data_IF_509622811402
#
_entry.id   IF_509622811402
#
_cell.length_a   1.000
_cell.length_b   1.000
_cell.length_c   1.000
_cell.angle_alpha   90.00
_cell.angle_beta   90.00
_cell.angle_gamma   90.00
#
_symmetry.space_group_name_H-M   'P 1'
#
loop_
_entity.id
_entity.type
_entity.pdbx_description
1 polymer ?
#
# COMPACT_ATOMS: atom_id res chain seq x y z
N UNK A 1 -33.90 -5.65 52.17
CA UNK A 1 -34.30 -6.85 51.18
C UNK A 1 -34.81 -6.29 50.22
N UNK A 2 -35.46 -5.96 50.02
CA UNK A 2 -35.96 -5.43 48.72
C UNK A 2 -35.19 -4.54 48.04
N UNK A 3 -34.36 -3.82 48.32
CA UNK A 3 -33.62 -2.73 48.25
C UNK A 3 -32.43 -3.24 47.23
N UNK A 4 -31.70 -4.42 48.06
CA UNK A 4 -30.72 -5.35 47.81
C UNK A 4 -30.70 -5.45 46.48
N UNK A 5 -32.18 -6.69 46.75
CA UNK A 5 -32.53 -6.81 44.94
C UNK A 5 -32.61 -6.37 43.99
N UNK A 6 -32.98 -5.33 44.23
CA UNK A 6 -32.96 -4.41 43.01
C UNK A 6 -31.72 -4.13 42.75
N UNK A 7 -31.14 -3.59 43.72
CA UNK A 7 -29.28 -3.26 43.53
C UNK A 7 -28.70 -4.16 42.49
N UNK A 8 -29.04 -5.67 43.16
CA UNK A 8 -28.34 -6.71 42.13
C UNK A 8 -28.91 -6.86 40.79
N UNK A 9 -30.47 -6.55 40.58
CA UNK A 9 -30.74 -6.44 39.42
C UNK A 9 -30.46 -5.76 38.62
N UNK A 10 -30.18 -4.01 38.94
CA UNK A 10 -29.33 -3.11 38.08
C UNK A 10 -27.76 -3.55 37.67
N UNK A 11 -27.47 -4.20 38.38
CA UNK A 11 -25.75 -4.30 38.22
C UNK A 11 -25.62 -5.68 37.56
N UNK A 12 -26.68 -6.28 37.71
CA UNK A 12 -26.87 -7.38 36.21
C UNK A 12 -27.10 -6.56 35.04
N UNK A 13 -28.17 -5.94 34.67
CA UNK A 13 -27.85 -5.32 33.73
C UNK A 13 -27.13 -4.38 33.25
N UNK A 14 -26.25 -3.01 34.45
CA UNK A 14 -24.47 -2.59 33.76
C UNK A 14 -23.93 -4.09 33.10
N UNK A 15 -23.59 -5.11 33.99
CA UNK A 15 -22.75 -6.19 33.65
C UNK A 15 -22.90 -6.47 32.29
N UNK A 16 -24.05 -6.92 32.01
CA UNK A 16 -24.51 -7.34 30.51
C UNK A 16 -24.26 -6.48 29.55
N UNK A 17 -24.70 -4.76 29.72
CA UNK A 17 -24.51 -3.91 29.25
C UNK A 17 -23.21 -3.35 28.47
N UNK A 18 -22.12 -3.68 29.74
CA UNK A 18 -20.61 -3.31 29.38
C UNK A 18 -20.43 -4.60 29.03
N UNK A 19 -20.71 -5.42 28.83
CA UNK A 19 -19.79 -7.23 28.16
C UNK A 19 -20.45 -7.16 26.35
N UNK A 20 -21.64 -6.63 26.28
CA UNK A 20 -22.15 -6.20 25.01
C UNK A 20 -21.29 -4.89 24.05
N UNK A 21 -20.82 -4.23 24.68
CA UNK A 21 -20.10 -2.93 24.80
C UNK A 21 -19.18 -3.79 24.13
N UNK A 22 -17.91 -4.31 24.87
CA UNK A 22 -16.62 -4.63 24.87
C UNK A 22 -16.59 -5.53 23.87
N UNK A 23 -17.98 -6.43 23.32
CA UNK A 23 -17.94 -7.21 22.29
C UNK A 23 -17.98 -6.40 20.57
N UNK A 24 -18.81 -6.22 21.07
CA UNK A 24 -19.05 -4.84 19.85
C UNK A 24 -18.10 -3.87 19.20
N UNK A 25 -17.32 -3.25 20.55
CA UNK A 25 -16.19 -2.54 20.54
C UNK A 25 -14.65 -3.50 19.66
N UNK A 26 -14.97 -4.81 20.33
CA UNK A 26 -13.94 -6.02 20.10
C UNK A 26 -13.96 -6.47 18.52
N UNK A 27 -15.38 -6.34 17.89
CA UNK A 27 -15.37 -6.49 16.07
C UNK A 27 -14.46 -5.58 15.60
N UNK A 28 -14.71 -4.11 16.06
CA UNK A 28 -14.53 -2.91 15.32
C UNK A 28 -12.93 -2.70 15.21
N UNK A 29 -11.52 -3.40 15.98
CA UNK A 29 -10.57 -3.37 16.44
C UNK A 29 -9.87 -3.74 15.18
N UNK A 30 -10.20 -4.94 14.53
CA UNK A 30 -9.47 -5.44 13.58
C UNK A 30 -9.38 -4.18 12.17
N UNK A 31 -10.56 -3.94 11.92
CA UNK A 31 -10.51 -2.96 10.75
C UNK A 31 -9.91 -1.46 11.50
N UNK A 32 -9.74 -0.90 12.18
CA UNK A 32 -8.85 0.40 12.79
C UNK A 32 -7.73 -0.21 13.06
N UNK A 33 -6.96 -1.52 13.51
CA UNK A 33 -5.47 -1.71 12.99
C UNK A 33 -5.02 -2.10 11.63
N UNK A 34 -6.65 -2.20 10.58
CA UNK A 34 -5.68 -2.56 9.56
C UNK A 34 -5.88 -1.64 8.80
N UNK A 35 -6.79 -0.35 8.82
CA UNK A 35 -6.73 0.76 8.57
C UNK A 35 -5.31 1.69 8.97
N UNK A 36 -4.69 1.55 10.29
CA UNK A 36 -3.51 1.72 10.70
C UNK A 36 -2.56 1.38 10.05
N UNK A 37 -2.15 0.03 10.08
CA UNK A 37 -1.35 -0.55 8.90
C UNK A 37 -1.16 -0.35 7.63
N UNK A 38 -2.26 -0.08 6.80
CA UNK A 38 -2.48 0.77 5.63
C UNK A 38 -2.01 2.01 5.38
N UNK A 39 -2.06 3.18 6.13
CA UNK A 39 -1.79 4.66 6.27
C UNK A 39 -0.06 4.07 6.49
N UNK A 40 0.37 3.36 7.69
CA UNK A 40 2.11 3.05 7.67
C UNK A 40 2.33 3.05 6.41
N UNK A 41 2.14 1.47 5.70
CA UNK A 41 2.34 0.56 4.46
C UNK A 41 2.54 1.79 3.68
N UNK A 42 1.54 2.97 3.22
CA UNK A 42 1.80 3.83 2.59
C UNK A 42 2.95 4.93 2.56
N UNK A 43 3.20 5.46 3.84
CA UNK A 43 3.76 6.16 4.41
C UNK A 43 5.02 5.71 4.20
N UNK A 44 5.42 4.62 3.84
CA UNK A 44 6.97 4.03 4.05
C UNK A 44 7.03 3.39 2.18
N UNK A 45 6.28 3.71 1.32
CA UNK A 45 6.33 3.62 0.06
C UNK A 45 6.20 1.75 -0.20
N UNK A 46 5.08 1.66 0.56
CA UNK A 46 5.63 0.18 0.15
C UNK A 46 3.93 -0.34 -0.31
N UNK A 47 3.59 0.16 -2.04
CA UNK A 47 2.68 0.43 -2.55
C UNK A 47 1.73 -0.77 -2.78
N UNK A 48 2.68 -2.08 -2.91
CA UNK A 48 1.83 -3.32 -2.69
C UNK A 48 1.49 -3.84 -1.76
N UNK A 49 2.29 -3.90 -1.04
CA UNK A 49 1.47 -4.40 0.94
C UNK A 49 0.89 -3.46 0.92
N UNK A 50 0.62 -2.61 0.74
CA UNK A 50 -0.71 -1.34 0.66
C UNK A 50 -1.83 -1.70 0.32
N UNK A 51 -1.60 -1.90 -1.34
CA UNK A 51 -2.68 -1.99 -1.68
C UNK A 51 -3.22 -4.02 -1.55
N UNK A 52 -2.77 -4.55 -0.81
CA UNK A 52 -2.98 -5.91 -0.03
C UNK A 52 -3.85 -6.04 0.79
N UNK A 53 -3.37 -4.92 2.06
CA UNK A 53 -3.90 -4.27 2.98
C UNK A 53 -5.11 -4.14 2.96
N UNK A 54 -5.50 -2.73 1.99
CA UNK A 54 -6.90 -2.55 1.55
C UNK A 54 -7.41 -3.63 0.81
N UNK A 55 -7.40 -4.53 0.39
CA UNK A 55 -7.79 -5.46 -0.07
C UNK A 55 -8.70 -6.52 0.91
N UNK A 56 -7.62 -6.30 1.20
CA UNK A 56 -8.18 -7.67 2.98
C UNK A 56 -9.27 -6.46 3.77
N UNK A 57 -8.96 -5.31 4.07
CA UNK A 57 -9.32 -4.32 4.75
C UNK A 57 -10.88 -4.58 4.24
N UNK A 58 -11.17 -4.18 2.73
CA UNK A 58 -12.37 -4.16 2.15
C UNK A 58 -13.18 -5.40 2.04
N UNK A 59 -12.64 -6.77 1.52
CA UNK A 59 -13.79 -7.56 1.53
C UNK A 59 -13.59 -8.76 2.68
N UNK A 60 -12.73 -8.52 3.75
CA UNK A 60 -12.34 -9.33 4.79
C UNK A 60 -13.32 -8.68 6.72
N UNK A 61 -12.96 -7.54 6.56
CA UNK A 61 -13.18 -6.84 7.60
C UNK A 61 -14.26 -5.79 7.84
N UNK A 62 -14.44 -4.84 7.05
CA UNK A 62 -15.36 -3.82 6.61
C UNK A 62 -17.19 -4.69 6.44
N UNK A 63 -17.25 -5.51 5.46
CA UNK A 63 -18.33 -6.55 5.45
C UNK A 63 -18.88 -6.63 6.83
N UNK A 64 -18.06 -6.83 7.98
CA UNK A 64 -18.26 -7.51 9.40
C UNK A 64 -19.20 -6.40 10.13
N UNK A 65 -18.31 -4.79 9.96
CA UNK A 65 -18.85 -3.81 10.59
C UNK A 65 -19.57 -2.86 9.67
N UNK A 66 -19.30 -2.94 8.96
CA UNK A 66 -20.24 -1.86 7.51
C UNK A 66 -21.56 -0.60 8.10
N UNK A 67 -22.33 -1.88 8.78
CA UNK A 67 -23.46 -1.48 9.44
C UNK A 67 -23.25 -0.25 10.46
N UNK A 68 -22.20 0.04 11.15
CA UNK A 68 -21.77 0.80 12.14
C UNK A 68 -21.26 2.15 10.99
N UNK A 69 -21.66 3.64 11.62
CA UNK A 69 -21.66 4.69 10.77
C UNK A 69 -20.53 4.93 10.39
N UNK A 70 -19.63 4.99 11.26
CA UNK A 70 -18.48 5.37 10.99
C UNK A 70 -17.18 4.55 10.30
N UNK A 71 -17.72 2.95 9.90
CA UNK A 71 -17.18 2.57 8.39
C UNK A 71 -17.44 2.74 7.68
N UNK A 72 -18.59 3.69 7.65
CA UNK A 72 -19.06 4.13 6.09
C UNK A 72 -18.38 5.32 5.32
N UNK A 73 -17.56 6.00 6.57
CA UNK A 73 -16.66 6.65 6.14
C UNK A 73 -15.03 5.94 5.28
N UNK A 74 -14.83 4.90 6.12
CA UNK A 74 -14.09 3.76 5.26
C UNK A 74 -14.37 3.59 4.48
N UNK A 75 -15.53 2.70 3.84
CA UNK A 75 -16.12 2.48 2.80
C UNK A 75 -15.82 3.71 1.21
N UNK A 76 -16.36 4.60 1.97
CA UNK A 76 -16.02 5.84 0.67
C UNK A 76 -14.85 6.24 0.06
N UNK A 77 -14.40 5.86 1.16
CA UNK A 77 -13.11 6.56 1.05
C UNK A 77 -11.80 5.25 0.11
N UNK A 78 -12.17 4.01 0.10
CA UNK A 78 -11.15 3.42 -0.69
C UNK A 78 -10.99 2.94 -1.92
N UNK A 79 -12.18 3.85 -3.06
CA UNK A 79 -11.62 4.11 -4.51
C UNK A 79 -10.46 5.35 -4.46
N UNK A 80 -10.42 6.05 -3.52
CA UNK A 80 -9.23 7.44 -3.07
C UNK A 80 -8.44 6.95 -2.66
N UNK A 81 -7.98 5.85 -1.74
CA UNK A 81 -6.76 5.48 -1.27
C UNK A 81 -6.23 4.32 -2.44
N UNK A 82 -7.11 3.73 -3.28
CA UNK A 82 -6.52 2.62 -4.53
C UNK A 82 -6.40 4.01 -5.59
N UNK A 83 -6.69 4.82 -5.34
CA UNK A 83 -6.43 6.01 -6.66
C UNK A 83 -5.01 6.40 -6.40
N UNK A 84 -4.87 6.74 -5.10
CA UNK A 84 -3.60 7.63 -4.37
C UNK A 84 -2.31 6.51 -4.49
N UNK A 85 -2.73 5.41 -4.22
CA UNK A 85 -1.49 4.56 -4.10
C UNK A 85 -1.00 3.77 -5.72
N UNK A 86 -2.38 3.77 -6.66
CA UNK A 86 -1.47 3.48 -8.13
C UNK A 86 -1.15 4.78 -8.75
N UNK A 87 -1.60 6.37 -8.15
CA UNK A 87 -0.43 7.04 -8.63
C UNK A 87 0.65 7.21 -8.49
N UNK A 88 1.26 7.24 -6.86
CA UNK A 88 2.31 7.00 -6.55
C UNK A 88 2.88 6.16 -6.72
N UNK A 89 2.52 4.95 -7.06
CA UNK A 89 3.09 3.96 -7.61
C UNK A 89 3.66 4.10 -9.28
N UNK A 90 3.07 4.62 -9.48
CA UNK A 90 3.05 5.21 -11.19
C UNK A 90 4.33 6.13 -11.36
N UNK A 91 4.89 7.05 -10.30
CA UNK A 91 4.88 8.39 -10.58
C UNK A 91 6.14 7.62 -10.00
N UNK A 92 6.61 6.53 -9.40
CA UNK A 92 8.04 6.07 -8.92
C UNK A 92 8.29 5.48 -9.94
N UNK A 93 7.41 4.51 -10.75
CA UNK A 93 8.29 3.76 -12.10
C UNK A 93 8.52 4.35 -13.25
N UNK A 94 7.61 5.81 -13.11
CA UNK A 94 8.27 6.58 -14.43
C UNK A 94 9.22 7.22 -14.11
N UNK A 95 9.78 7.34 -12.76
CA UNK A 95 11.21 7.66 -12.58
C UNK A 95 12.13 6.92 -12.27
N UNK A 96 11.80 5.63 -12.05
CA UNK A 96 12.81 4.65 -12.40
C UNK A 96 13.22 4.62 -13.69
N UNK A 97 12.26 4.36 -15.06
CA UNK A 97 12.36 4.14 -16.17
C UNK A 97 13.25 4.94 -16.94
N UNK A 98 12.99 6.26 -16.28
CA UNK A 98 13.88 7.42 -16.69
C UNK A 98 15.01 7.22 -16.53
N UNK A 99 14.79 7.54 -15.08
CA UNK A 99 16.67 6.77 -14.61
C UNK A 99 17.59 5.60 -15.71
N UNK A 100 16.31 4.68 -15.61
CA UNK A 100 17.44 3.85 -16.28
C UNK A 100 17.96 4.32 -17.76
N UNK A 101 16.77 5.17 -18.62
CA UNK A 101 17.09 5.48 -19.97
C UNK A 101 18.15 6.47 -19.91
N UNK A 102 18.52 7.60 -19.05
CA UNK A 102 20.03 8.15 -18.61
C UNK A 102 21.12 7.57 -18.63
N UNK A 103 21.31 6.41 -17.84
CA UNK A 103 22.20 5.66 -17.69
C UNK A 103 22.55 4.69 -18.64
N UNK A 104 21.63 4.10 -19.55
CA UNK A 104 21.64 3.67 -20.24
C UNK A 104 22.07 3.82 -21.68
N UNK A 105 22.19 5.33 -21.91
CA UNK A 105 22.35 5.94 -23.16
C UNK A 105 24.31 6.10 -23.06
N UNK A 106 24.66 6.07 -21.50
CA UNK A 106 26.25 6.15 -21.16
C UNK A 106 27.05 5.44 -21.26
N UNK A 107 26.10 3.98 -21.16
CA UNK A 107 26.63 2.80 -20.99
C UNK A 107 26.76 2.13 -22.66
N UNK A 108 25.80 2.43 -23.25
CA UNK A 108 25.71 2.91 -24.86
C UNK A 108 26.97 3.38 -25.58
N UNK A 109 27.13 4.50 -25.13
CA UNK A 109 28.36 5.05 -25.79
C UNK A 109 29.74 4.77 -25.27
N UNK A 110 30.11 4.30 -23.89
CA UNK A 110 31.28 3.92 -23.34
C UNK A 110 31.55 2.37 -24.65
N UNK A 111 30.07 1.69 -24.66
CA UNK A 111 30.76 0.24 -25.39
C UNK A 111 30.70 0.50 -26.40
N UNK A 112 30.45 1.87 -27.36
CA UNK A 112 30.10 1.35 -28.84
C UNK A 112 32.01 2.38 -28.74
N UNK A 113 32.57 3.08 -27.66
CA UNK A 113 33.74 3.80 -28.34
C UNK A 113 35.24 2.46 -27.96
N UNK A 114 34.55 1.26 -27.57
CA UNK A 114 35.60 0.46 -26.75
C UNK A 114 35.39 -0.60 -28.31
N UNK A 115 34.42 -0.47 -28.68
CA UNK A 115 34.00 -1.98 -29.93
C UNK A 115 34.67 -0.56 -31.21
N UNK A 116 34.81 0.42 -31.34
CA UNK A 116 35.24 0.95 -32.56
C UNK A 116 36.68 0.52 -32.41
N UNK A 117 37.21 0.37 -33.92
CA UNK A 117 38.41 0.00 -33.85
C UNK A 117 39.33 1.64 -34.56
N UNK A 118 40.36 1.16 -33.85
CA UNK A 118 41.64 2.17 -34.05
C UNK A 118 41.54 3.27 -35.61
N UNK A 119 41.33 4.08 -35.79
CA UNK A 119 41.01 4.66 -37.01
C UNK A 119 42.69 4.18 -37.89
N UNK A 120 43.71 4.17 -37.41
CA UNK A 120 44.74 3.46 -38.06
C UNK A 120 44.28 1.44 -38.77
N UNK A 121 43.35 0.83 -38.00
CA UNK A 121 43.11 -0.30 -38.73
C UNK A 121 41.49 0.02 -40.10
N UNK A 122 41.32 0.78 -40.33
CA UNK A 122 40.59 1.14 -41.39
C UNK A 122 41.27 1.63 -42.83
N UNK A 123 42.46 2.18 -42.37
CA UNK A 123 43.73 2.71 -43.72
C UNK A 123 44.26 1.90 -43.89
N UNK A 124 44.54 0.59 -42.74
CA UNK A 124 45.09 -0.74 -43.39
C UNK A 124 44.33 -1.52 -44.23
N UNK A 125 43.52 -1.35 -44.33
CA UNK A 125 42.54 -2.63 -44.81
C UNK A 125 42.20 -1.82 -46.30
N UNK A 126 42.14 -0.06 -46.30
CA UNK A 126 42.24 0.62 -47.60
C UNK A 126 43.95 0.11 -48.44
N UNK A 127 44.55 -0.37 -48.18
CA UNK A 127 46.03 -0.33 -48.98
C UNK A 127 45.86 -1.69 -49.39
N UNK A 128 45.14 -3.09 -49.13
CA UNK A 128 45.48 -4.26 -49.27
C UNK A 128 44.59 -4.56 -50.02
N UNK A 129 43.87 -3.51 -51.32
CA UNK A 129 42.91 -4.00 -52.12
C UNK A 129 43.86 -3.36 -53.22
N UNK A 130 44.62 -3.35 -53.82
CA UNK A 130 45.46 -2.59 -54.86
C UNK A 130 46.92 -3.30 -55.43
#
# INVERSE_FOLDING_TARGET
MLSTMRELQQCRIQQRNIAATVEKLSLCLPVLEMYSKLREQMKAKRHYPALKTLEQMEHTYLPQVSHYRFCQTMVDNIPRLREEIKDVSMSDLKDFLESIRKHSERIGELAMKQVRPPSAFTHLLGATVI
#
